data_IF_301994694434
#
_entry.id   IF_301994694434
#
_cell.length_a   1.000
_cell.length_b   1.000
_cell.length_c   1.000
_cell.angle_alpha   90.00
_cell.angle_beta   90.00
_cell.angle_gamma   90.00
#
_symmetry.space_group_name_H-M   'P 1'
#
loop_
_entity.id
_entity.type
_entity.pdbx_description
1 polymer ?
#
# COMPACT_ATOMS: atom_id res chain seq x y z
N UNK A 1 -24.28 0.03 -9.26
CA UNK A 1 -24.21 -0.18 -10.37
C UNK A 1 -24.34 -1.61 -10.60
N UNK A 2 -24.88 -2.27 -12.20
CA UNK A 2 -25.60 -3.23 -12.18
C UNK A 2 -24.54 -4.47 -12.36
N UNK A 3 -23.05 -4.20 -11.70
CA UNK A 3 -21.92 -5.65 -12.00
C UNK A 3 -21.37 -5.33 -11.07
N UNK A 4 -20.15 -6.42 -10.74
CA UNK A 4 -19.68 -6.72 -9.72
C UNK A 4 -18.08 -5.80 -10.06
N UNK A 5 -17.53 -5.05 -9.22
CA UNK A 5 -16.45 -4.02 -9.99
C UNK A 5 -15.54 -4.97 -9.47
N UNK A 6 -14.47 -4.12 -10.80
CA UNK A 6 -13.39 -5.27 -10.68
C UNK A 6 -11.82 -4.71 -10.44
N UNK A 7 -11.26 -5.54 -10.19
CA UNK A 7 -9.80 -5.58 -8.76
C UNK A 7 -8.92 -5.17 -9.80
N UNK A 8 -7.79 -4.49 -8.98
CA UNK A 8 -6.19 -4.74 -9.63
C UNK A 8 -5.33 -4.70 -7.98
N UNK A 9 -4.29 -5.64 -8.48
CA UNK A 9 -3.36 -5.62 -7.03
C UNK A 9 -1.78 -5.38 -7.87
N UNK A 10 -1.06 -4.23 -6.42
CA UNK A 10 0.06 -3.84 -6.46
C UNK A 10 1.02 -4.56 -5.49
N UNK A 11 2.13 -5.39 -5.67
CA UNK A 11 2.87 -5.81 -4.27
C UNK A 11 3.97 -5.71 -5.07
N UNK A 12 4.52 -4.98 -3.63
CA UNK A 12 5.94 -4.56 -3.48
C UNK A 12 6.65 -5.53 -2.72
N UNK A 13 7.96 -5.83 -3.26
CA UNK A 13 8.70 -6.80 -2.59
C UNK A 13 10.18 -6.24 -2.22
N UNK A 14 10.80 -6.81 -1.43
CA UNK A 14 12.26 -6.91 -1.11
C UNK A 14 13.20 -7.62 -2.27
N UNK A 15 14.24 -7.10 -2.32
CA UNK A 15 15.57 -7.55 -2.90
C UNK A 15 16.30 -7.54 -1.72
N UNK A 16 16.73 -9.54 -1.43
CA UNK A 16 18.16 -8.83 -0.25
C UNK A 16 19.39 -10.01 -0.81
N UNK A 17 20.05 -10.16 -0.38
CA UNK A 17 21.31 -10.50 -0.72
C UNK A 17 21.09 -12.13 0.19
N UNK A 18 21.06 -13.38 -0.84
CA UNK A 18 21.13 -14.78 -0.27
C UNK A 18 21.30 -15.01 1.07
N UNK A 19 22.62 -14.41 1.23
CA UNK A 19 23.69 -14.93 2.12
C UNK A 19 23.29 -13.86 3.41
N UNK A 20 23.68 -13.01 3.52
CA UNK A 20 22.99 -11.75 4.76
C UNK A 20 21.40 -11.61 4.85
N UNK A 21 20.86 -11.84 3.90
CA UNK A 21 19.68 -11.01 4.15
C UNK A 21 19.29 -9.79 3.91
N UNK A 22 20.75 -8.86 3.79
CA UNK A 22 20.66 -7.07 3.33
C UNK A 22 19.91 -6.85 2.99
N UNK A 23 19.05 -5.68 2.24
CA UNK A 23 18.61 -5.19 1.45
C UNK A 23 20.07 -4.64 0.09
N UNK A 24 19.46 -5.21 -1.13
CA UNK A 24 20.74 -5.06 -2.43
C UNK A 24 20.15 -4.29 -3.49
N UNK A 25 20.22 -3.17 -3.72
CA UNK A 25 20.14 -2.18 -4.94
C UNK A 25 20.31 -2.85 -6.22
N UNK A 26 19.62 -4.20 -6.51
CA UNK A 26 19.52 -4.60 -8.39
C UNK A 26 18.27 -4.97 -8.70
N UNK A 27 17.09 -3.84 -8.54
CA UNK A 27 16.22 -3.65 -8.96
C UNK A 27 15.81 -3.20 -10.48
N UNK A 28 17.00 -2.64 -10.87
CA UNK A 28 16.99 -2.31 -12.60
C UNK A 28 17.12 -4.17 -13.08
N UNK A 29 18.39 -4.42 -12.63
CA UNK A 29 18.68 -6.03 -13.11
C UNK A 29 18.01 -6.91 -13.03
N UNK A 30 16.81 -6.99 -11.97
CA UNK A 30 15.27 -7.73 -11.67
C UNK A 30 14.47 -7.21 -12.95
N UNK A 31 14.31 -6.21 -13.21
CA UNK A 31 13.36 -5.86 -13.52
C UNK A 31 13.52 -6.08 -15.45
N UNK A 32 14.83 -5.69 -15.92
CA UNK A 32 15.21 -6.06 -17.35
C UNK A 32 15.41 -7.85 -17.60
N UNK A 33 15.63 -8.76 -16.56
CA UNK A 33 15.29 -9.57 -16.39
C UNK A 33 13.88 -10.42 -16.50
N UNK A 34 13.24 -9.52 -15.54
CA UNK A 34 11.55 -9.98 -15.38
C UNK A 34 10.86 -9.51 -17.22
N UNK A 35 10.97 -8.55 -17.86
CA UNK A 35 11.17 -8.13 -18.62
C UNK A 35 11.25 -9.30 -20.24
N UNK A 36 12.04 -10.00 -19.89
CA UNK A 36 12.67 -10.61 -20.67
C UNK A 36 11.79 -12.22 -20.83
N UNK A 37 11.32 -12.48 -19.41
CA UNK A 37 10.43 -13.19 -19.04
C UNK A 37 9.04 -13.10 -19.43
N UNK A 38 8.55 -12.18 -19.86
CA UNK A 38 7.41 -10.94 -20.37
C UNK A 38 6.51 -10.39 -19.13
N UNK A 39 7.21 -9.91 -18.25
CA UNK A 39 6.53 -9.26 -16.65
C UNK A 39 7.45 -8.22 -16.29
N UNK A 40 6.47 -7.00 -17.08
CA UNK A 40 6.94 -5.29 -16.74
C UNK A 40 7.10 -5.55 -14.70
N UNK A 41 7.84 -5.26 -14.32
CA UNK A 41 8.23 -4.68 -13.06
C UNK A 41 8.02 -3.09 -12.72
N UNK A 42 7.83 -2.35 -11.56
CA UNK A 42 8.16 -1.04 -11.48
C UNK A 42 9.28 -1.07 -10.40
N UNK A 43 9.69 0.06 -10.60
CA UNK A 43 10.92 0.16 -10.07
C UNK A 43 10.52 1.63 -9.23
N UNK A 44 10.57 1.06 -7.59
CA UNK A 44 9.95 2.08 -6.63
C UNK A 44 11.78 3.10 -5.92
N UNK A 45 11.25 3.42 -5.06
CA UNK A 45 11.53 4.55 -4.50
C UNK A 45 13.42 4.29 -4.20
N UNK A 46 12.72 2.76 -3.13
CA UNK A 46 14.09 2.34 -3.03
C UNK A 46 14.80 1.55 -4.00
N UNK A 47 16.29 1.30 -4.17
CA UNK A 47 16.36 0.51 -5.65
C UNK A 47 16.86 -1.15 -5.07
N UNK A 48 16.12 -1.49 -3.91
CA UNK A 48 16.32 -3.01 -3.54
C UNK A 48 14.64 -3.32 -3.71
N UNK A 49 13.63 -2.17 -4.02
CA UNK A 49 12.63 -2.87 -4.29
C UNK A 49 11.77 -3.06 -5.99
N UNK A 50 10.65 -4.33 -5.95
CA UNK A 50 10.44 -3.82 -7.10
C UNK A 50 9.15 -4.53 -6.92
N UNK A 51 8.11 -3.49 -7.87
CA UNK A 51 6.67 -3.49 -7.45
C UNK A 51 6.00 -4.94 -8.69
N UNK A 52 4.75 -6.05 -8.91
CA UNK A 52 4.33 -6.19 -9.54
C UNK A 52 2.74 -6.12 -9.66
N UNK A 53 1.94 -5.57 -11.12
CA UNK A 53 1.11 -4.65 -10.87
C UNK A 53 0.25 -5.93 -11.72
N UNK A 54 -0.48 -6.38 -11.17
CA UNK A 54 -1.61 -7.28 -12.05
C UNK A 54 -2.80 -6.93 -13.41
N UNK A 55 -3.49 -7.56 -14.14
CA UNK A 55 -4.35 -7.47 -14.65
C UNK A 55 -5.59 -6.50 -14.38
N UNK A 56 -6.40 -5.63 -14.70
CA UNK A 56 -7.71 -5.99 -14.60
C UNK A 56 -8.82 -6.96 -14.17
N UNK A 57 -9.11 -7.70 -12.93
CA UNK A 57 -9.57 -8.70 -12.53
C UNK A 57 -10.91 -9.15 -12.36
N UNK A 58 -11.65 -9.76 -12.98
CA UNK A 58 -13.34 -10.03 -12.21
C UNK A 58 -13.47 -11.32 -11.55
N UNK A 59 -12.91 -11.80 -11.17
CA UNK A 59 -12.79 -13.15 -9.97
C UNK A 59 -11.70 -13.21 -9.11
N UNK A 60 -12.00 -13.73 -8.33
CA UNK A 60 -10.80 -14.46 -7.31
C UNK A 60 -10.30 -15.39 -7.90
N UNK A 61 -10.60 -15.91 -8.59
CA UNK A 61 -9.56 -17.07 -9.07
C UNK A 61 -8.66 -16.82 -10.03
N UNK A 62 -9.23 -15.70 -11.37
CA UNK A 62 -7.96 -14.63 -12.40
C UNK A 62 -7.51 -14.40 -11.31
N UNK A 63 -7.77 -13.34 -10.14
CA UNK A 63 -6.41 -12.71 -9.48
C UNK A 63 -5.04 -13.67 -8.83
N UNK A 64 -5.42 -15.05 -8.24
CA UNK A 64 -4.85 -16.15 -7.59
C UNK A 64 -3.60 -16.16 -8.73
N UNK A 65 -4.30 -16.69 -9.68
CA UNK A 65 -3.67 -17.01 -10.84
C UNK A 65 -2.63 -16.12 -11.43
N UNK A 66 -2.98 -15.12 -11.70
CA UNK A 66 -1.90 -13.60 -11.88
C UNK A 66 -0.55 -13.78 -11.02
N UNK A 67 -1.46 -13.70 -9.78
CA UNK A 67 -0.20 -13.44 -8.46
C UNK A 67 0.37 -14.13 -8.21
N UNK A 68 0.26 -15.39 -8.91
CA UNK A 68 1.09 -16.73 -8.63
C UNK A 68 2.29 -16.39 -9.60
N UNK A 69 1.39 -16.21 -10.84
CA UNK A 69 2.60 -16.01 -11.97
C UNK A 69 3.63 -15.08 -12.06
N UNK A 70 3.08 -13.66 -11.20
CA UNK A 70 3.59 -12.46 -11.16
C UNK A 70 5.16 -12.49 -10.30
N UNK A 71 4.37 -12.94 -9.13
CA UNK A 71 5.45 -13.89 -7.47
C UNK A 71 6.35 -14.64 -8.59
N UNK A 72 5.78 -15.47 -9.29
CA UNK A 72 7.31 -16.55 -9.55
C UNK A 72 7.69 -16.14 -11.16
N UNK A 73 7.50 -15.32 -11.43
CA UNK A 73 8.65 -14.63 -12.75
C UNK A 73 9.28 -13.18 -11.88
N UNK A 74 8.81 -12.50 -11.01
CA UNK A 74 9.47 -11.57 -10.02
C UNK A 74 10.55 -12.39 -9.48
N UNK A 75 10.61 -13.90 -8.95
CA UNK A 75 11.58 -14.44 -7.40
C UNK A 75 12.83 -14.94 -8.79
N UNK A 76 12.38 -15.66 -10.06
CA UNK A 76 12.56 -16.63 -11.16
C UNK A 76 14.07 -15.01 -11.38
N UNK A 77 13.54 -14.08 -11.01
CA UNK A 77 14.42 -12.70 -11.77
C UNK A 77 15.33 -12.30 -10.89
N UNK A 78 15.34 -12.07 -9.54
CA UNK A 78 15.32 -12.09 -8.93
C UNK A 78 16.45 -12.69 -8.53
N UNK A 79 16.17 -14.25 -8.61
CA UNK A 79 17.26 -15.44 -8.74
C UNK A 79 18.15 -15.42 -9.36
N UNK A 80 17.96 -14.72 -10.96
CA UNK A 80 18.99 -14.87 -11.78
C UNK A 80 19.86 -13.51 -12.10
N UNK A 81 19.45 -12.63 -11.50
CA UNK A 81 20.55 -11.59 -11.12
C UNK A 81 20.90 -11.71 -9.67
N UNK A 82 20.90 -12.54 -8.77
CA UNK A 82 21.55 -13.31 -7.68
C UNK A 82 21.24 -12.51 -6.69
N UNK A 83 20.21 -11.87 -6.41
CA UNK A 83 19.17 -11.72 -5.22
C UNK A 83 18.61 -12.55 -4.85
N UNK A 84 17.65 -12.72 -4.22
CA UNK A 84 16.42 -12.76 -3.20
C UNK A 84 15.26 -12.34 -2.99
N UNK A 85 13.72 -12.78 -3.69
CA UNK A 85 13.10 -11.78 -3.62
C UNK A 85 12.31 -12.06 -2.21
N UNK A 86 12.02 -10.95 -1.13
CA UNK A 86 11.03 -11.19 -0.23
C UNK A 86 9.93 -11.00 -0.28
N UNK A 87 8.52 -11.35 0.54
CA UNK A 87 6.73 -10.18 0.59
C UNK A 87 7.71 -10.31 1.83
N UNK A 88 7.94 -9.43 2.48
CA UNK A 88 7.21 -9.19 3.40
C UNK A 88 7.81 -6.97 3.76
N UNK A 89 7.13 -6.79 4.83
CA UNK A 89 6.90 -5.17 4.57
C UNK A 89 7.85 -4.56 5.21
N UNK A 90 8.64 -4.90 5.71
CA UNK A 90 10.32 -3.86 5.86
C UNK A 90 11.15 -4.79 5.93
N UNK A 91 12.60 -4.76 5.57
CA UNK A 91 13.75 -5.01 5.49
C UNK A 91 14.06 -5.69 7.08
N UNK A 92 14.31 -6.70 7.41
CA UNK A 92 14.85 -7.49 8.65
C UNK A 92 16.21 -7.03 8.92
N UNK A 93 17.11 -6.98 7.93
CA UNK A 93 18.76 -6.54 8.06
C UNK A 93 18.61 -4.98 8.29
N UNK A 94 19.64 -4.47 9.27
CA UNK A 94 20.03 -2.56 8.82
C UNK A 94 20.72 -3.13 7.55
N UNK A 95 20.35 -2.23 6.40
CA UNK A 95 21.11 -1.94 5.36
C UNK A 95 22.58 -1.33 5.75
N UNK A 96 23.41 -1.59 5.02
CA UNK A 96 24.95 -0.72 5.23
C UNK A 96 24.60 0.61 4.28
N UNK A 97 23.75 0.80 3.52
CA UNK A 97 23.36 2.46 3.00
C UNK A 97 21.80 1.93 2.23
N UNK A 98 21.23 3.14 2.37
CA UNK A 98 19.63 3.56 2.07
C UNK A 98 20.03 3.94 0.10
N UNK A 99 19.63 2.64 -0.32
CA UNK A 99 19.60 3.07 -1.79
C UNK A 99 18.37 4.06 -2.11
N UNK A 100 18.57 4.87 -3.26
CA UNK A 100 17.81 5.31 -3.54
C UNK A 100 17.57 5.49 -4.89
N UNK A 101 16.54 4.74 -5.93
CA UNK A 101 16.65 4.52 -7.14
C UNK A 101 17.30 5.83 -7.88
N UNK A 102 18.22 5.57 -9.17
CA UNK A 102 18.37 6.61 -10.18
C UNK A 102 17.88 7.33 -11.14
N UNK A 103 16.33 8.15 -10.31
CA UNK A 103 15.77 8.90 -11.52
C UNK A 103 15.51 10.24 -10.49
N UNK A 104 15.29 11.07 -11.65
CA UNK A 104 15.43 12.32 -11.13
C UNK A 104 14.48 12.74 -10.26
N UNK A 105 13.20 11.89 -10.05
CA UNK A 105 11.98 12.29 -9.20
C UNK A 105 12.57 11.69 -7.79
N UNK A 106 12.84 10.34 -8.08
CA UNK A 106 13.51 10.03 -6.55
C UNK A 106 14.37 10.30 -6.01
N UNK A 107 15.55 10.92 -6.86
CA UNK A 107 17.06 11.53 -6.05
C UNK A 107 16.06 13.35 -5.84
N UNK A 108 14.94 13.40 -6.16
CA UNK A 108 14.69 15.03 -5.57
C UNK A 108 13.71 14.34 -4.47
N UNK A 109 13.15 13.26 -4.51
CA UNK A 109 12.79 12.84 -3.12
C UNK A 109 13.50 12.73 -1.73
N UNK A 110 14.81 12.08 -2.14
CA UNK A 110 15.61 11.88 -1.22
C UNK A 110 15.98 13.11 -0.91
N UNK A 111 16.57 14.18 -1.47
CA UNK A 111 17.05 15.19 -1.16
C UNK A 111 16.16 16.34 -0.07
N UNK A 112 14.62 16.32 -0.55
CA UNK A 112 13.53 17.27 -0.03
C UNK A 112 13.26 16.77 1.66
N UNK A 113 13.03 15.54 1.54
CA UNK A 113 12.35 14.62 2.53
C UNK A 113 13.72 14.37 3.27
N UNK A 114 15.13 13.60 3.14
CA UNK A 114 16.48 13.55 3.61
C UNK A 114 15.91 12.18 4.31
N UNK A 115 15.87 11.97 5.94
CA UNK A 115 16.63 10.35 6.35
C UNK A 115 14.66 9.97 6.38
N UNK A 116 13.83 10.41 6.14
CA UNK A 116 12.02 9.64 5.99
C UNK A 116 12.66 8.79 4.90
N UNK A 117 12.82 9.73 3.77
CA UNK A 117 13.08 9.19 2.08
C UNK A 117 14.32 7.96 2.59
N UNK A 118 15.11 8.42 3.29
CA UNK A 118 16.43 7.61 3.44
C UNK A 118 15.95 5.93 4.42
N UNK A 119 14.79 5.94 5.25
CA UNK A 119 14.81 5.03 5.95
C UNK A 119 13.69 4.18 4.84
N UNK A 120 13.78 4.31 3.68
CA UNK A 120 12.55 3.72 2.90
C UNK A 120 13.02 2.21 2.34
N UNK A 121 12.77 1.13 2.87
CA UNK A 121 12.21 -0.34 2.12
C UNK A 121 11.33 -0.77 2.40
N UNK A 122 10.15 -0.32 2.24
CA UNK A 122 8.85 -0.75 2.73
C UNK A 122 8.10 -1.15 1.85
N UNK A 123 7.57 -2.39 1.57
CA UNK A 123 6.95 -3.32 0.97
C UNK A 123 5.03 -3.16 1.05
N UNK A 124 4.84 -2.95 0.44
CA UNK A 124 3.10 -2.43 0.45
C UNK A 124 2.22 -3.39 -0.37
N UNK A 125 0.95 -3.52 -0.21
CA UNK A 125 -0.27 -4.27 -1.02
C UNK A 125 -1.28 -3.39 -1.67
N UNK A 126 -1.41 -3.03 -2.52
CA UNK A 126 -2.06 -1.73 -2.92
C UNK A 126 -3.17 -2.93 -3.63
N UNK A 127 -4.59 -2.25 -3.46
CA UNK A 127 -5.85 -3.11 -4.27
C UNK A 127 -6.75 -1.78 -4.53
N UNK A 128 -6.63 -1.49 -6.14
CA UNK A 128 -7.83 -0.67 -6.85
C UNK A 128 -9.08 -1.41 -6.51
N UNK A 129 -10.12 -0.61 -6.25
CA UNK A 129 -11.75 -1.37 -7.30
C UNK A 129 -11.64 -0.19 -8.04
N UNK A 130 -12.63 -0.73 -9.41
CA UNK A 130 -13.07 -0.01 -9.89
C UNK A 130 -14.43 0.46 -9.11
N UNK A 131 -14.87 2.02 -9.43
CA UNK A 131 -15.86 3.11 -9.12
C UNK A 131 -16.47 3.66 -10.31
N UNK A 132 -17.71 4.05 -10.13
CA UNK A 132 -18.10 4.75 -11.16
C UNK A 132 -17.88 6.29 -11.15
N UNK A 133 -17.11 6.81 -10.17
CA UNK A 133 -16.77 8.71 -10.29
C UNK A 133 -15.99 8.68 -9.13
N UNK A 134 -15.14 9.63 -9.37
CA UNK A 134 -14.69 10.15 -7.88
C UNK A 134 -15.27 11.07 -6.68
N UNK A 135 -16.38 11.16 -6.98
CA UNK A 135 -17.29 11.41 -5.94
C UNK A 135 -17.63 10.47 -5.08
N UNK A 136 -18.12 9.21 -5.96
CA UNK A 136 -17.91 7.69 -4.98
C UNK A 136 -16.71 7.53 -4.51
N UNK A 137 -15.55 7.79 -5.33
CA UNK A 137 -14.57 7.24 -4.49
C UNK A 137 -13.81 7.61 -3.23
N UNK A 138 -14.64 8.97 -3.44
CA UNK A 138 -14.86 9.99 -2.07
C UNK A 138 -15.49 9.49 -0.80
N UNK A 139 -16.53 8.92 -1.04
CA UNK A 139 -18.12 8.30 -0.42
C UNK A 139 -17.94 7.00 0.08
N UNK A 140 -16.40 6.45 -0.92
CA UNK A 140 -16.32 5.11 -0.27
C UNK A 140 -15.14 4.81 0.47
N UNK A 141 -14.03 6.06 0.48
CA UNK A 141 -13.09 6.05 1.12
C UNK A 141 -13.30 6.92 2.80
N UNK A 142 -14.64 7.64 2.79
CA UNK A 142 -15.16 8.00 3.79
C UNK A 142 -15.34 6.64 4.94
N UNK A 143 -16.13 6.17 3.73
CA UNK A 143 -17.03 5.26 4.98
C UNK A 143 -15.46 3.80 4.86
N UNK A 144 -14.97 4.15 4.52
CA UNK A 144 -13.61 2.88 4.92
C UNK A 144 -12.91 2.88 5.74
N UNK A 145 -12.87 4.28 6.58
CA UNK A 145 -12.01 4.84 7.43
C UNK A 145 -12.35 3.80 9.15
N UNK A 146 -13.60 3.62 9.09
CA UNK A 146 -13.49 2.91 10.29
C UNK A 146 -12.68 1.15 10.12
N UNK A 147 -12.61 0.83 9.05
CA UNK A 147 -12.46 -0.62 8.73
C UNK A 147 -11.20 -0.65 8.07
N UNK A 148 -10.06 0.32 8.39
CA UNK A 148 -8.42 0.64 7.50
C UNK A 148 -8.07 -0.32 9.05
N UNK A 149 -7.91 -0.09 10.07
CA UNK A 149 -7.30 -0.09 10.98
C UNK A 149 -7.32 -2.18 11.30
N UNK A 150 -8.38 -2.71 11.17
CA UNK A 150 -8.93 -4.21 10.48
C UNK A 150 -8.20 -4.86 9.19
N UNK A 151 -7.97 -3.76 8.20
CA UNK A 151 -7.13 -4.42 6.86
C UNK A 151 -5.65 -4.73 7.57
N UNK A 152 -5.04 -3.25 8.28
CA UNK A 152 -3.97 -3.47 8.47
C UNK A 152 -3.71 -4.35 9.50
N UNK A 153 -4.57 -4.88 10.64
CA UNK A 153 -3.93 -5.74 11.43
C UNK A 153 -3.76 -7.26 10.30
N UNK A 154 -5.20 -7.20 9.90
CA UNK A 154 -5.13 -8.57 8.73
C UNK A 154 -3.48 -8.50 7.92
N UNK A 155 -3.26 -7.93 7.36
CA UNK A 155 -2.45 -7.55 6.77
C UNK A 155 -0.86 -7.77 7.17
N UNK A 156 -0.98 -7.53 8.56
CA UNK A 156 0.41 -7.28 9.45
C UNK A 156 1.66 -8.30 8.88
N UNK A 157 2.52 -7.51 8.34
CA UNK A 157 3.83 -8.32 7.94
C UNK A 157 5.29 -8.17 8.12
N UNK A 158 5.41 -6.85 9.08
CA UNK A 158 6.57 -6.00 9.72
C UNK A 158 7.29 -6.15 11.13
N UNK A 159 7.12 -7.14 11.59
CA UNK A 159 7.33 -7.28 12.73
C UNK A 159 8.81 -7.10 13.07
N UNK A 160 9.47 -7.40 11.99
CA UNK A 160 11.29 -7.43 12.17
C UNK A 160 11.56 -6.15 11.75
N UNK A 161 12.40 -5.45 12.26
CA UNK A 161 13.36 -4.28 12.10
C UNK A 161 14.64 -4.35 12.17
N UNK A 162 15.69 -3.80 11.91
CA UNK A 162 17.26 -3.46 12.27
C UNK A 162 17.81 -4.57 13.06
N UNK A 163 17.27 -6.00 12.39
CA UNK A 163 17.35 -6.92 13.59
C UNK A 163 17.11 -7.44 14.92
N UNK A 164 15.66 -6.85 15.02
CA UNK A 164 15.19 -7.07 16.54
C UNK A 164 13.54 -6.83 16.44
N UNK A 165 13.22 -7.23 17.30
CA UNK A 165 12.00 -7.40 17.21
C UNK A 165 11.18 -6.17 18.00
N UNK A 166 9.97 -5.45 16.87
CA UNK A 166 9.90 -4.30 16.91
C UNK A 166 8.56 -3.86 18.05
N UNK A 167 8.50 -4.99 18.62
CA UNK A 167 7.02 -5.04 19.15
C UNK A 167 5.90 -5.17 18.76
N UNK A 168 5.89 -4.52 17.23
CA UNK A 168 4.35 -4.53 16.72
C UNK A 168 4.30 -5.22 15.58
N UNK A 169 2.99 -5.73 15.48
CA UNK A 169 2.29 -6.86 14.04
C UNK A 169 3.16 -6.01 12.80
N UNK A 170 3.04 -5.01 12.25
CA UNK A 170 2.93 -4.04 11.49
C UNK A 170 4.20 -2.78 12.35
N UNK A 171 5.46 -2.76 11.97
CA UNK A 171 6.04 -1.96 12.29
C UNK A 171 6.39 -0.86 10.80
N UNK A 172 6.05 -0.95 9.45
CA UNK A 172 6.03 -0.77 8.62
C UNK A 172 4.55 0.51 8.44
N UNK A 173 4.21 0.40 9.26
CA UNK A 173 2.72 1.63 9.41
C UNK A 173 2.93 2.26 10.72
N UNK A 174 4.27 2.45 11.57
CA UNK A 174 4.79 3.20 12.01
C UNK A 174 6.00 3.95 11.27
N UNK A 175 6.51 3.55 10.45
CA UNK A 175 7.49 4.37 10.10
C UNK A 175 6.73 5.03 8.71
N UNK A 176 5.83 4.46 7.99
CA UNK A 176 4.92 4.95 6.84
C UNK A 176 4.21 6.22 7.49
N UNK A 177 4.53 6.60 8.84
CA UNK A 177 2.79 8.01 9.23
C UNK A 177 3.98 9.14 9.25
N UNK A 178 5.16 8.93 8.98
CA UNK A 178 6.05 9.93 9.42
C UNK A 178 6.03 10.71 7.84
N UNK A 179 5.85 10.28 7.03
CA UNK A 179 5.41 10.90 5.66
C UNK A 179 4.62 11.79 5.77
N UNK A 180 4.62 13.16 5.55
CA UNK A 180 3.80 14.12 5.59
C UNK A 180 2.14 14.22 4.87
N UNK A 181 1.52 13.11 3.81
CA UNK A 181 0.40 13.13 3.71
C UNK A 181 -0.10 11.06 3.81
N UNK A 182 0.97 10.66 4.26
CA UNK A 182 0.83 8.93 4.68
C UNK A 182 0.07 8.92 5.90
N UNK A 183 -0.73 7.34 6.04
CA UNK A 183 -1.68 7.42 7.07
C UNK A 183 -3.21 7.17 6.61
N UNK A 184 -4.09 7.69 8.05
CA UNK A 184 -5.38 7.67 7.81
C UNK A 184 -5.69 8.56 7.11
N UNK A 185 -6.82 8.88 5.72
CA UNK A 185 -7.32 9.90 5.49
C UNK A 185 -8.37 10.92 6.30
N UNK A 186 -8.21 11.82 5.49
CA UNK A 186 -8.97 12.88 6.11
C UNK A 186 -10.54 12.20 5.80
N UNK A 187 -11.42 13.15 6.17
CA UNK A 187 -13.29 12.91 5.36
C UNK A 187 -13.05 14.13 5.10
N UNK A 188 -13.38 13.53 4.11
CA UNK A 188 -14.14 14.69 2.83
C UNK A 188 -15.15 14.82 2.43
N UNK A 189 -16.28 16.19 2.85
CA UNK A 189 -17.38 16.36 2.44
C UNK A 189 -17.37 16.21 0.79
N UNK A 190 -17.08 16.41 0.15
CA UNK A 190 -17.08 16.90 -1.65
C UNK A 190 -15.87 16.63 -2.20
N UNK A 191 -15.67 16.09 -3.59
CA UNK A 191 -14.31 16.31 -4.43
C UNK A 191 -13.59 17.23 -4.83
N UNK A 192 -14.35 18.55 -4.68
CA UNK A 192 -13.52 19.94 -4.47
C UNK A 192 -12.75 20.00 -3.06
N UNK A 193 -13.52 19.63 -1.98
CA UNK A 193 -12.62 19.71 -0.51
C UNK A 193 -11.40 18.93 -0.61
N UNK A 194 -11.33 17.65 -1.64
CA UNK A 194 -10.14 16.64 -1.28
C UNK A 194 -9.35 17.45 -2.59
N UNK A 195 -10.07 18.17 -3.46
CA UNK A 195 -9.28 18.45 -4.56
C UNK A 195 -8.68 20.05 -4.16
N UNK A 196 -9.06 20.78 -3.16
CA UNK A 196 -8.78 21.93 -2.76
C UNK A 196 -7.31 21.42 -1.45
N UNK A 197 -7.72 20.25 -0.94
CA UNK A 197 -6.50 19.98 0.22
C UNK A 197 -5.26 19.46 -0.34
N UNK A 198 -5.54 18.96 -1.64
CA UNK A 198 -4.19 18.28 -2.46
C UNK A 198 -3.53 19.61 -2.98
N UNK A 199 -4.27 20.49 -3.40
CA UNK A 199 -3.61 21.51 -3.79
C UNK A 199 -3.05 22.26 -3.17
N UNK A 200 -3.56 22.60 -2.01
CA UNK A 200 -3.05 23.48 -0.75
C UNK A 200 -1.76 22.39 -0.50
N UNK A 201 -1.21 21.54 -0.21
CA UNK A 201 0.05 20.38 -0.10
C UNK A 201 0.95 20.74 -0.84
N UNK A 202 0.34 21.27 -2.03
CA UNK A 202 1.25 20.97 -3.28
C UNK A 202 1.62 22.53 -3.18
N UNK A 203 0.60 23.64 -3.62
CA UNK A 203 0.93 24.38 -3.18
C UNK A 203 2.42 25.13 -1.99
N UNK A 204 2.44 24.60 -1.08
CA UNK A 204 2.83 24.99 0.42
C UNK A 204 3.89 24.26 0.05
N UNK A 205 4.37 23.24 -0.80
CA UNK A 205 5.50 22.29 -0.75
C UNK A 205 5.85 21.29 0.18
N UNK A 206 4.58 20.90 0.79
CA UNK A 206 4.36 19.51 2.17
C UNK A 206 4.41 18.25 0.85
N UNK A 207 4.16 18.37 -0.16
CA UNK A 207 4.03 17.43 -1.09
C UNK A 207 4.82 18.08 -2.44
N UNK A 208 5.47 16.89 -3.00
CA UNK A 208 5.59 17.56 -4.50
C UNK A 208 4.81 17.36 -5.72
N UNK A 209 3.77 16.39 -5.77
CA UNK A 209 2.66 16.35 -6.22
C UNK A 209 1.61 15.46 -6.16
N UNK A 210 0.40 15.32 -6.80
CA UNK A 210 -0.69 14.57 -6.68
C UNK A 210 -0.19 13.22 -5.82
N UNK A 211 0.79 12.83 -6.55
CA UNK A 211 1.46 11.00 -6.60
C UNK A 211 2.35 11.07 -5.57
N UNK A 212 1.87 12.42 -4.31
CA UNK A 212 2.87 12.10 -2.76
C UNK A 212 1.82 12.00 -1.88
N UNK A 213 0.52 11.69 -2.30
CA UNK A 213 -1.11 11.78 -1.16
C UNK A 213 -0.65 10.12 -1.32
N UNK A 214 0.03 10.00 -0.04
CA UNK A 214 0.02 8.91 0.99
C UNK A 214 -1.31 8.40 1.62
N UNK A 215 -2.13 8.66 1.78
CA UNK A 215 -3.34 8.53 2.19
C UNK A 215 -3.67 6.92 2.02
N UNK A 216 -3.26 6.01 3.35
CA UNK A 216 -4.45 4.78 2.83
C UNK A 216 -5.45 4.35 2.39
N UNK A 217 -6.28 5.27 1.54
CA UNK A 217 -7.04 5.07 1.03
C UNK A 217 -7.47 6.54 -0.05
N UNK A 218 -7.38 6.41 -0.97
CA UNK A 218 -7.35 7.55 -2.13
C UNK A 218 -8.49 7.01 -3.71
N UNK A 219 -8.56 8.25 -4.08
CA UNK A 219 -9.24 7.88 -5.53
C UNK A 219 -7.62 8.05 -5.86
N UNK A 220 -7.53 6.70 -7.44
CA UNK A 220 -6.54 7.12 -7.98
C UNK A 220 -6.53 8.09 -9.03
N UNK A 221 -5.48 8.81 -9.40
CA UNK A 221 -5.29 9.52 -10.01
C UNK A 221 -5.35 9.39 -11.63
N UNK A 222 -4.73 7.83 -11.86
CA UNK A 222 -4.66 7.28 -13.53
C UNK A 222 -6.00 6.38 -13.50
N UNK A 223 -6.59 5.94 -12.47
CA UNK A 223 -7.19 4.68 -13.04
C UNK A 223 -9.17 5.45 -12.38
N UNK A 224 -10.76 5.04 -13.00
CA UNK A 224 -11.35 5.14 -12.14
C UNK A 224 -11.50 4.16 -11.26
N UNK A 225 -11.08 4.51 -10.27
CA UNK A 225 -10.84 2.75 -9.05
C UNK A 225 -10.83 4.07 -7.45
N UNK A 226 -10.92 3.19 -6.63
CA UNK A 226 -10.52 3.60 -4.97
C UNK A 226 -9.26 2.69 -5.43
N UNK A 227 -8.85 3.43 -4.24
CA UNK A 227 -6.99 2.72 -4.05
C UNK A 227 -6.91 2.68 -2.54
N UNK A 228 -6.50 1.39 -2.38
CA UNK A 228 -6.29 1.13 -0.79
C UNK A 228 -5.02 0.74 -0.75
N UNK A 229 -4.27 1.52 0.16
CA UNK A 229 -2.85 1.13 0.52
C UNK A 229 -2.28 0.69 1.69
N UNK A 230 -3.08 0.74 2.87
CA UNK A 230 -2.93 0.85 4.43
C UNK A 230 -2.20 -0.81 4.26
N UNK A 231 -2.52 -1.79 3.96
CA UNK A 231 -1.89 -3.19 3.96
C UNK A 231 0.13 -3.18 3.39
N UNK A 232 0.58 -4.20 4.52
CA UNK A 232 1.75 -4.56 4.61
C UNK A 232 1.44 -5.39 3.23
N UNK A 233 2.76 -6.06 2.57
CA UNK A 233 2.55 -7.00 1.56
C UNK A 233 2.08 -8.07 1.82
N UNK A 234 1.06 -9.20 2.18
CA UNK A 234 1.17 -10.03 2.47
C UNK A 234 2.34 -11.13 2.04
N UNK A 235 2.75 -12.56 2.76
CA UNK A 235 3.35 -13.35 2.74
C UNK A 235 3.00 -14.71 1.84
N UNK A 236 2.13 -14.85 1.43
CA UNK A 236 1.49 -15.70 0.33
C UNK A 236 0.24 -14.98 -0.41
N UNK A 237 0.29 -15.57 -1.92
CA UNK A 237 -1.07 -15.22 -3.24
C UNK A 237 -2.24 -15.27 -2.29
N UNK A 238 -2.46 -16.68 -1.41
CA UNK A 238 -4.17 -16.88 -0.79
C UNK A 238 -4.02 -15.78 0.02
N UNK A 239 -3.42 -14.72 1.34
CA UNK A 239 -3.63 -13.98 2.26
C UNK A 239 -3.82 -12.78 1.02
N UNK A 240 -3.20 -12.59 -0.46
CA UNK A 240 -3.54 -11.19 -1.02
C UNK A 240 -4.39 -11.04 -1.94
N UNK A 241 -5.47 -12.44 -2.14
CA UNK A 241 -6.30 -13.14 -3.03
C UNK A 241 -7.44 -12.17 -1.80
N UNK A 242 -7.26 -13.04 -0.45
CA UNK A 242 -8.08 -13.00 0.52
C UNK A 242 -8.34 -11.26 1.18
N UNK A 243 -7.49 -10.49 1.11
CA UNK A 243 -7.01 -9.07 1.14
C UNK A 243 -7.76 -8.25 0.64
N UNK A 244 -7.59 -8.42 -0.97
CA UNK A 244 -8.27 -7.98 -2.00
C UNK A 244 -9.68 -8.15 -2.27
N UNK A 245 -10.19 -9.12 -1.99
CA UNK A 245 -11.63 -9.78 -2.13
C UNK A 245 -12.46 -9.11 -1.27
N UNK A 246 -11.62 -9.00 0.74
CA UNK A 246 -13.01 -7.90 1.61
C UNK A 246 -12.30 -6.65 1.43
N UNK A 247 -11.21 -6.04 0.92
CA UNK A 247 -11.42 -4.92 0.24
C UNK A 247 -12.52 -4.47 -1.19
N UNK A 248 -12.50 -5.15 -1.93
CA UNK A 248 -13.58 -5.28 -2.83
C UNK A 248 -14.94 -5.46 -2.14
N UNK A 249 -15.22 -6.25 -1.61
CA UNK A 249 -16.57 -6.16 -0.83
C UNK A 249 -16.55 -5.25 0.04
N UNK A 250 -15.79 -4.22 0.65
CA UNK A 250 -16.03 -3.67 1.45
C UNK A 250 -16.20 -2.03 0.44
N UNK A 251 -15.41 -1.81 -0.62
CA UNK A 251 -15.85 -0.48 -1.52
C UNK A 251 -17.54 -0.80 -2.00
N UNK A 252 -17.63 -2.33 -2.40
CA UNK A 252 -19.15 -2.24 -3.09
C UNK A 252 -20.31 -2.27 -2.10
N UNK A 253 -19.91 -2.66 -0.76
CA UNK A 253 -21.17 -2.15 0.10
C UNK A 253 -20.78 -0.82 0.83
N UNK A 254 -19.83 0.05 0.91
CA UNK A 254 -19.80 1.55 0.64
C UNK A 254 -21.10 1.82 -0.46
N UNK A 255 -21.10 1.73 -1.70
CA UNK A 255 -21.73 1.92 -2.93
C UNK A 255 -23.18 1.71 -2.65
N UNK A 256 -23.09 0.63 -2.46
CA UNK A 256 -24.44 0.53 -2.23
C UNK A 256 -25.22 1.00 -1.49
N UNK A 257 -24.56 1.37 -0.16
CA UNK A 257 -25.24 2.05 1.17
C UNK A 257 -25.15 3.70 0.43
N UNK A 258 -24.52 4.25 -0.46
CA UNK A 258 -24.90 5.74 -1.13
C UNK A 258 -25.99 5.58 -1.45
N UNK A 259 -25.91 4.61 -2.78
CA UNK A 259 -27.17 4.38 -3.38
C UNK A 259 -28.57 4.50 -2.48
N UNK A 260 -28.51 3.98 -1.37
CA UNK A 260 -29.24 3.92 -0.43
C UNK A 260 -29.76 5.19 0.38
N UNK A 261 -28.62 6.18 0.25
CA UNK A 261 -28.85 7.54 0.76
C UNK A 261 -27.91 7.48 2.56
N UNK A 262 -27.33 6.44 2.69
CA UNK A 262 -26.86 5.99 4.07
C UNK A 262 -25.74 7.19 3.94
N UNK A 263 -25.56 7.87 5.20
CA UNK A 263 -24.84 9.17 5.42
C UNK A 263 -23.26 8.30 6.45
N UNK A 264 -22.32 8.77 5.53
CA UNK A 264 -21.00 8.24 6.49
C UNK A 264 -20.99 9.45 7.54
N UNK A 265 -20.86 8.56 9.20
CA UNK A 265 -20.28 9.23 9.95
C UNK A 265 -19.16 10.01 10.33
N UNK A 266 -18.80 10.84 11.18
CA UNK A 266 -17.40 11.39 11.47
C UNK A 266 -16.76 11.29 12.38
N UNK A 267 -15.87 10.11 11.80
CA UNK A 267 -14.77 9.93 12.99
C UNK A 267 -13.65 10.90 13.53
N UNK A 268 -13.43 10.77 15.08
CA UNK A 268 -12.94 11.76 15.60
C UNK A 268 -11.40 11.26 14.94
N UNK A 269 -10.64 12.27 14.54
CA UNK A 269 -9.56 12.09 13.98
C UNK A 269 -8.23 11.33 15.13
N UNK A 270 -8.46 11.35 15.73
CA UNK A 270 -7.78 10.80 17.64
C UNK A 270 -8.46 9.16 17.68
N UNK A 271 -9.27 8.85 17.37
CA UNK A 271 -9.97 7.62 17.72
C UNK A 271 -9.73 6.77 16.41
N UNK A 272 -9.98 7.08 15.25
CA UNK A 272 -8.90 6.53 14.12
C UNK A 272 -7.54 6.29 14.24
N UNK A 273 -6.83 6.96 14.37
CA UNK A 273 -5.53 7.13 14.75
C UNK A 273 -4.92 6.29 15.75
N UNK A 274 -5.21 6.61 17.08
CA UNK A 274 -5.24 5.30 18.54
C UNK A 274 -5.79 4.09 17.74
N UNK A 275 -7.04 3.64 16.78
CA UNK A 275 -7.40 2.32 16.28
C UNK A 275 -6.10 1.67 15.46
N UNK A 276 -5.38 2.78 14.67
CA UNK A 276 -4.74 2.34 13.66
C UNK A 276 -3.48 2.18 14.42
N UNK A 277 -2.91 2.59 15.40
CA UNK A 277 -2.16 2.48 16.12
C UNK A 277 -1.81 1.10 16.88
N UNK A 278 -3.48 0.63 17.32
CA UNK A 278 -3.57 -0.49 17.92
C UNK A 278 -3.00 -1.80 17.22
N UNK A 279 -4.07 -1.62 16.05
CA UNK A 279 -3.88 -2.29 15.11
C UNK A 279 -2.00 -2.82 14.63
N UNK A 280 -1.44 -1.41 14.31
CA UNK A 280 -0.18 -2.13 13.62
C UNK A 280 0.63 -2.93 15.20
N UNK A 281 0.26 -2.39 16.64
CA UNK A 281 0.68 -3.20 17.59
C UNK A 281 0.74 -4.87 17.79
N UNK A 282 -0.64 -4.66 17.79
CA UNK A 282 -0.88 -6.50 18.21
C UNK A 282 -1.58 -6.98 17.13
N UNK A 283 -1.87 -6.14 16.21
CA UNK A 283 -2.44 -7.12 14.97
C UNK A 283 -3.79 -7.93 15.12
N UNK A 284 -3.79 -9.26 14.44
CA UNK A 284 -4.89 -9.86 14.29
C UNK A 284 -5.37 -10.00 16.20
N UNK A 285 -4.51 -10.38 16.74
CA UNK A 285 -4.53 -11.06 17.99
C UNK A 285 -4.66 -10.47 19.13
N UNK A 286 -5.16 -8.71 18.67
CA UNK A 286 -5.53 -7.66 19.43
C UNK A 286 -6.86 -7.52 19.74
N UNK A 287 -7.24 -6.12 20.64
CA UNK A 287 -8.07 -5.56 20.96
C UNK A 287 -8.51 -4.57 20.57
N UNK A 288 -9.44 -4.05 19.80
CA UNK A 288 -9.64 -2.51 19.13
C UNK A 288 -10.74 -1.86 19.47
N UNK A 289 -10.37 -0.68 19.29
CA UNK A 289 -11.92 0.67 19.70
C UNK A 289 -12.63 0.07 18.46
N UNK A 290 -13.73 -0.08 18.66
CA UNK A 290 -15.18 0.18 18.21
C UNK A 290 -15.97 1.29 17.30
N UNK A 291 -15.29 1.54 16.34
CA UNK A 291 -15.14 2.67 15.45
C UNK A 291 -16.60 3.04 14.93
N UNK A 292 -17.07 1.91 14.96
CA UNK A 292 -18.70 1.80 14.22
C UNK A 292 -19.89 2.07 15.53
N UNK A 293 -19.59 0.81 16.27
CA UNK A 293 -20.80 1.60 17.35
C UNK A 293 -20.41 1.89 18.35
N UNK A 294 -18.98 2.32 18.68
CA UNK A 294 -18.85 3.80 20.04
C UNK A 294 -18.26 2.90 21.15
#
# INVERSE_FOLDING_TARGET
>A
MSGIATVGVEEEFLLADPLTGEPIPLNTAVAEEAKRRGVELQLELSSCQVETTSAVMTTSAELGAELARLRRVAAQSAEAAGAQLLALGLPPVTPHKFPVTDTERYQRIGAEYGMVAHEQGICGCHVHVQVPDRTAAIHASNWLRPWLPSLLALSANSALYRNTDSGYASWRSILWRRWPAAGPPPFFSSIEEYDRTVRMLVDTGIILDAGMIYWDVRPSADFPTIEVRVADVPATVAETVLLANLIRAAVMTALDERLRGAKVGHLPPAALRAAYWKAAHDGLSGNTLDLVGG
#
